data_IF_820981196152
#
_entry.id   IF_820981196152
#
_cell.length_a   1.000
_cell.length_b   1.000
_cell.length_c   1.000
_cell.angle_alpha   90.00
_cell.angle_beta   90.00
_cell.angle_gamma   90.00
#
_symmetry.space_group_name_H-M   'P 1'
#
loop_
_entity.id
_entity.type
_entity.pdbx_description
1 polymer ?
#
# COMPACT_ATOMS: atom_id res chain seq x y z
N UNK A 1 -7.92 39.33 -79.32
CA UNK A 1 -6.18 38.87 -78.80
C UNK A 1 -6.40 39.83 -77.73
N UNK A 2 -6.16 39.16 -76.32
CA UNK A 2 -6.53 40.24 -75.19
C UNK A 2 -6.22 38.43 -74.24
N UNK A 3 -4.85 38.06 -73.63
CA UNK A 3 -4.53 38.68 -72.45
C UNK A 3 -5.11 37.53 -71.69
N UNK A 4 -4.46 36.60 -70.83
CA UNK A 4 -3.45 36.80 -69.20
C UNK A 4 -3.36 35.26 -68.76
N UNK A 5 -1.96 35.03 -68.55
CA UNK A 5 -0.97 34.62 -67.20
C UNK A 5 -1.55 33.33 -67.19
N UNK A 6 -0.18 32.42 -68.01
CA UNK A 6 0.82 31.67 -66.91
C UNK A 6 0.63 30.98 -65.85
N UNK A 7 1.31 30.25 -65.03
CA UNK A 7 1.53 28.62 -65.41
C UNK A 7 1.85 27.82 -64.45
N UNK A 8 1.14 27.60 -63.64
CA UNK A 8 0.79 26.48 -62.76
C UNK A 8 -0.24 25.45 -62.07
N UNK A 9 -0.73 24.61 -63.01
CA UNK A 9 -1.34 23.45 -63.08
C UNK A 9 -1.61 21.97 -63.57
N UNK A 10 -0.49 21.38 -63.71
CA UNK A 10 0.25 20.06 -63.56
C UNK A 10 -0.35 19.37 -62.61
N UNK A 11 -2.02 19.03 -62.73
CA UNK A 11 -2.39 17.81 -62.32
C UNK A 11 -1.77 17.07 -62.32
N UNK A 12 -0.44 16.17 -61.55
CA UNK A 12 -0.71 14.99 -61.59
C UNK A 12 -1.48 13.89 -61.49
N UNK A 13 -2.26 13.72 -62.34
CA UNK A 13 -3.23 12.15 -62.11
C UNK A 13 -2.75 11.14 -61.87
N UNK A 14 -2.58 10.75 -60.87
CA UNK A 14 -1.47 9.47 -59.89
C UNK A 14 -2.63 8.79 -60.71
N UNK A 15 -1.93 7.22 -61.57
CA UNK A 15 -2.81 6.31 -62.04
C UNK A 15 -3.44 5.55 -60.96
N UNK A 16 -4.66 5.07 -60.75
CA UNK A 16 -4.97 4.13 -60.03
C UNK A 16 -4.11 2.94 -59.99
N UNK A 17 -3.76 2.81 -58.49
CA UNK A 17 -2.65 1.83 -57.90
C UNK A 17 -3.60 0.22 -58.68
N UNK A 18 -3.43 -0.63 -58.95
CA UNK A 18 -4.26 -1.56 -59.34
C UNK A 18 -3.99 -2.70 -58.24
N UNK A 19 -5.06 -3.17 -57.43
CA UNK A 19 -5.39 -4.03 -56.20
C UNK A 19 -4.59 -4.95 -56.99
N UNK A 20 -3.01 -5.69 -56.16
CA UNK A 20 -3.04 -6.92 -56.63
C UNK A 20 -3.21 -8.17 -56.55
N UNK A 21 -4.33 -8.16 -55.12
CA UNK A 21 -4.93 -9.08 -54.43
C UNK A 21 -6.28 -8.89 -54.47
N UNK A 22 -7.37 -9.62 -54.21
CA UNK A 22 -8.64 -9.35 -53.74
C UNK A 22 -9.00 -10.42 -53.36
N UNK A 23 -9.48 -10.31 -51.28
CA UNK A 23 -9.60 -11.27 -50.75
C UNK A 23 -11.14 -12.07 -51.15
N UNK A 24 -10.75 -13.39 -51.44
CA UNK A 24 -11.69 -14.04 -51.87
C UNK A 24 -11.68 -15.35 -50.46
N UNK A 25 -12.90 -15.87 -50.37
CA UNK A 25 -13.23 -17.25 -49.45
C UNK A 25 -12.50 -18.43 -49.87
N UNK A 26 -11.45 -18.76 -49.07
CA UNK A 26 -10.95 -20.26 -49.33
C UNK A 26 -11.67 -21.41 -48.42
N UNK A 27 -11.37 -22.35 -49.79
CA UNK A 27 -12.35 -23.60 -48.49
C UNK A 27 -11.64 -24.87 -47.56
N UNK A 28 -10.81 -23.95 -47.58
CA UNK A 28 -9.78 -24.81 -46.25
C UNK A 28 -8.81 -24.08 -45.82
N UNK A 29 -8.58 -23.95 -44.72
CA UNK A 29 -7.82 -22.97 -43.76
C UNK A 29 -6.21 -23.04 -43.93
N UNK A 30 -5.74 -24.18 -44.58
CA UNK A 30 -4.02 -24.56 -44.10
C UNK A 30 -3.46 -24.05 -45.49
N UNK A 31 -3.84 -23.00 -46.23
CA UNK A 31 -3.69 -22.08 -47.32
C UNK A 31 -2.55 -21.21 -46.90
N UNK A 32 -1.26 -21.11 -46.62
CA UNK A 32 -0.64 -19.43 -46.36
C UNK A 32 -1.51 -18.02 -46.93
N UNK A 33 -2.39 -18.44 -47.71
CA UNK A 33 -3.16 -17.05 -48.08
C UNK A 33 -4.19 -16.84 -47.12
N UNK A 34 -4.59 -17.57 -46.30
CA UNK A 34 -5.19 -17.26 -44.91
C UNK A 34 -4.59 -17.08 -43.93
N UNK A 35 -3.25 -17.05 -43.67
CA UNK A 35 -2.45 -16.48 -42.60
C UNK A 35 -2.50 -14.82 -42.78
N UNK A 36 -2.61 -14.12 -41.64
CA UNK A 36 -3.08 -12.91 -41.70
C UNK A 36 -2.30 -12.12 -40.62
N UNK A 37 -0.76 -11.23 -41.05
CA UNK A 37 0.06 -10.63 -39.50
C UNK A 37 -0.90 -9.26 -39.40
N UNK A 38 -1.04 -9.13 -37.84
CA UNK A 38 -2.10 -8.13 -37.43
C UNK A 38 -0.38 -7.25 -37.55
N UNK A 39 -0.39 -6.14 -38.21
CA UNK A 39 0.16 -4.57 -37.67
C UNK A 39 -0.01 -4.07 -36.30
N UNK A 40 0.85 -3.61 -35.71
CA UNK A 40 0.93 -3.10 -33.99
C UNK A 40 0.42 -1.99 -33.72
N UNK A 41 -0.12 -1.56 -35.34
CA UNK A 41 -0.92 -0.36 -35.96
C UNK A 41 -2.33 -0.45 -35.15
N UNK A 42 -3.23 -1.91 -35.56
CA UNK A 42 -4.26 -2.00 -34.90
C UNK A 42 -4.68 -1.47 -34.02
N UNK A 43 -3.76 -1.48 -33.00
CA UNK A 43 -4.20 -0.89 -31.36
C UNK A 43 -4.57 0.39 -31.62
N UNK A 44 -4.52 1.56 -32.51
CA UNK A 44 -5.31 2.64 -32.80
C UNK A 44 -6.56 2.62 -32.76
N UNK A 45 -7.25 1.29 -33.54
CA UNK A 45 -8.53 1.77 -33.78
C UNK A 45 -9.20 0.66 -32.67
N UNK A 46 -10.66 1.03 -32.79
CA UNK A 46 -11.26 0.26 -31.68
C UNK A 46 -11.71 -1.28 -31.53
N UNK A 47 -11.11 -1.89 -32.39
CA UNK A 47 -11.10 -3.50 -32.49
C UNK A 47 -11.21 -4.26 -31.25
N UNK A 48 -12.35 -4.18 -30.77
CA UNK A 48 -13.11 -4.78 -29.48
C UNK A 48 -12.63 -6.20 -29.40
N UNK A 49 -12.14 -7.09 -30.07
CA UNK A 49 -11.56 -8.60 -30.25
C UNK A 49 -10.45 -8.63 -29.36
N UNK A 50 -9.25 -8.27 -28.84
CA UNK A 50 -8.33 -8.33 -28.48
C UNK A 50 -8.23 -8.19 -27.55
N UNK A 51 -9.00 -7.12 -26.71
CA UNK A 51 -9.10 -7.41 -25.00
C UNK A 51 -9.65 -7.60 -24.43
N UNK A 52 -11.06 -8.49 -25.39
CA UNK A 52 -11.93 -9.65 -24.68
C UNK A 52 -11.43 -10.78 -24.79
N UNK A 53 -10.44 -11.27 -25.56
CA UNK A 53 -9.84 -12.60 -25.72
C UNK A 53 -8.52 -12.39 -24.70
N UNK A 54 -7.89 -11.47 -24.36
CA UNK A 54 -6.72 -11.20 -23.54
C UNK A 54 -7.61 -10.99 -22.35
N UNK A 55 -8.64 -10.58 -21.78
CA UNK A 55 -9.68 -10.68 -20.75
C UNK A 55 -9.97 -11.94 -20.09
N UNK A 56 -10.90 -12.92 -21.04
CA UNK A 56 -10.89 -14.22 -21.11
C UNK A 56 -10.15 -15.06 -20.89
N UNK A 57 -8.48 -14.96 -21.41
CA UNK A 57 -7.43 -15.64 -21.42
C UNK A 57 -6.93 -15.39 -19.71
N UNK A 58 -7.20 -14.06 -19.30
CA UNK A 58 -6.21 -14.10 -17.72
C UNK A 58 -7.28 -14.40 -16.87
N UNK A 59 -8.58 -14.64 -17.34
CA UNK A 59 -9.62 -14.79 -16.23
C UNK A 59 -9.64 -16.56 -15.98
N UNK A 60 -9.58 -16.87 -17.17
CA UNK A 60 -9.07 -18.94 -17.38
C UNK A 60 -8.03 -19.15 -16.60
N UNK A 61 -6.64 -18.25 -17.03
CA UNK A 61 -5.43 -17.85 -16.00
C UNK A 61 -6.06 -18.32 -14.38
N UNK A 62 -6.27 -16.96 -14.25
CA UNK A 62 -6.95 -17.29 -12.21
C UNK A 62 -7.17 -18.70 -12.14
N UNK A 63 -8.44 -18.97 -12.75
CA UNK A 63 -9.26 -20.43 -12.44
C UNK A 63 -8.20 -21.46 -12.64
N UNK A 64 -6.67 -21.47 -13.56
CA UNK A 64 -6.77 -22.84 -13.53
C UNK A 64 -5.23 -22.48 -12.40
N UNK A 65 -4.70 -21.04 -12.31
CA UNK A 65 -3.72 -21.50 -10.53
C UNK A 65 -4.53 -21.61 -9.61
N UNK A 66 -5.76 -21.03 -9.35
CA UNK A 66 -6.71 -21.39 -7.78
C UNK A 66 -7.14 -22.55 -8.06
N UNK A 67 -7.42 -23.52 -9.31
CA UNK A 67 -7.87 -24.71 -9.19
C UNK A 67 -9.35 -25.00 -9.25
N UNK A 68 -9.54 -24.05 -9.40
CA UNK A 68 -11.06 -23.48 -8.54
C UNK A 68 -12.17 -23.60 -10.08
N UNK A 69 -13.26 -24.23 -10.13
CA UNK A 69 -14.06 -24.44 -11.05
C UNK A 69 -14.64 -23.17 -11.80
N UNK A 70 -14.96 -22.58 -12.89
CA UNK A 70 -15.72 -21.24 -13.20
C UNK A 70 -16.92 -21.03 -12.55
N UNK A 71 -17.39 -21.17 -10.93
CA UNK A 71 -18.75 -20.76 -11.01
C UNK A 71 -19.52 -19.30 -10.63
N UNK A 72 -19.06 -18.08 -11.91
CA UNK A 72 -19.73 -17.27 -12.04
C UNK A 72 -19.71 -16.39 -10.96
N UNK A 73 -18.59 -16.24 -9.97
CA UNK A 73 -17.80 -15.39 -8.93
C UNK A 73 -17.32 -13.93 -9.76
N UNK A 74 -17.30 -13.31 -9.28
CA UNK A 74 -16.29 -12.28 -9.47
C UNK A 74 -14.60 -13.08 -9.98
N UNK A 75 -13.82 -12.95 -11.05
CA UNK A 75 -12.46 -13.28 -10.86
C UNK A 75 -11.87 -12.93 -10.04
N UNK A 76 -11.84 -11.36 -9.58
CA UNK A 76 -10.80 -10.69 -8.55
C UNK A 76 -11.28 -11.16 -7.22
N UNK A 77 -12.46 -11.27 -7.03
CA UNK A 77 -12.92 -12.41 -5.46
C UNK A 77 -12.62 -13.55 -4.88
N UNK A 78 -11.99 -14.21 -6.01
CA UNK A 78 -11.82 -15.94 -6.02
C UNK A 78 -10.62 -15.73 -4.88
N UNK A 79 -11.14 -16.64 -3.89
CA UNK A 79 -10.32 -16.82 -2.78
C UNK A 79 -9.82 -18.44 -2.77
N UNK A 80 -8.24 -18.18 -2.45
CA UNK A 80 -7.55 -19.54 -2.66
C UNK A 80 -7.24 -20.55 -1.38
N UNK A 81 -7.74 -21.24 -0.94
CA UNK A 81 -7.59 -21.90 0.71
C UNK A 81 -6.33 -22.86 0.14
N UNK A 82 -6.29 -23.30 -0.66
CA UNK A 82 -4.86 -24.51 -1.44
C UNK A 82 -4.21 -24.33 -2.59
N UNK A 83 -3.30 -23.40 -2.57
CA UNK A 83 -2.65 -23.09 -3.68
C UNK A 83 -1.99 -24.58 -4.65
N UNK A 84 -2.17 -24.63 -5.99
CA UNK A 84 -1.53 -25.85 -6.38
C UNK A 84 -0.12 -25.77 -7.44
N UNK A 85 0.99 -25.55 -6.67
CA UNK A 85 2.02 -26.03 -6.53
C UNK A 85 2.71 -26.02 -7.56
N UNK A 86 1.88 -27.22 -8.71
CA UNK A 86 2.62 -27.74 -10.26
C UNK A 86 2.24 -26.67 -10.88
N UNK A 87 0.95 -26.16 -10.83
CA UNK A 87 0.39 -25.26 -11.96
C UNK A 87 1.04 -23.60 -12.12
N UNK A 88 1.71 -23.47 -10.52
CA UNK A 88 2.13 -22.02 -10.12
C UNK A 88 3.65 -22.66 -10.95
N UNK A 89 4.25 -23.67 -10.65
CA UNK A 89 5.62 -23.77 -11.18
C UNK A 89 5.64 -23.69 -13.29
N UNK A 90 4.69 -24.44 -13.20
CA UNK A 90 4.31 -24.01 -14.59
C UNK A 90 4.07 -22.72 -15.16
N UNK A 91 3.40 -21.94 -14.59
CA UNK A 91 3.33 -20.56 -15.18
C UNK A 91 4.63 -20.04 -15.00
N UNK A 92 5.58 -20.46 -14.31
CA UNK A 92 6.86 -19.81 -14.22
C UNK A 92 8.02 -20.26 -15.32
N UNK A 93 7.93 -22.01 -15.40
CA UNK A 93 8.94 -22.73 -16.21
C UNK A 93 8.45 -22.10 -17.53
N UNK A 94 7.05 -21.90 -18.05
CA UNK A 94 6.08 -21.84 -19.17
C UNK A 94 6.46 -20.31 -19.69
N UNK A 95 7.29 -19.26 -19.05
CA UNK A 95 7.81 -17.83 -18.92
C UNK A 95 6.21 -17.38 -19.01
N UNK A 96 4.89 -17.75 -18.49
CA UNK A 96 3.52 -16.92 -18.41
C UNK A 96 4.06 -15.70 -17.52
N UNK A 97 4.89 -16.04 -16.41
CA UNK A 97 4.87 -14.86 -15.18
C UNK A 97 5.73 -13.57 -16.03
N UNK A 98 6.46 -13.83 -17.26
CA UNK A 98 7.32 -12.85 -18.10
C UNK A 98 6.70 -12.14 -19.00
N UNK A 99 5.40 -12.81 -19.56
CA UNK A 99 4.70 -12.23 -20.57
C UNK A 99 3.30 -11.46 -19.80
N UNK A 100 3.02 -12.04 -18.84
CA UNK A 100 2.24 -11.02 -18.23
C UNK A 100 3.03 -9.14 -17.45
N UNK A 101 4.21 -9.32 -17.10
CA UNK A 101 4.99 -8.41 -16.56
C UNK A 101 4.86 -7.61 -17.90
N UNK A 102 5.50 -8.11 -19.53
CA UNK A 102 5.83 -7.58 -20.20
C UNK A 102 4.08 -6.80 -21.01
N UNK A 103 2.85 -7.40 -20.76
CA UNK A 103 1.93 -6.47 -20.93
C UNK A 103 1.37 -5.92 -19.65
N UNK A 104 1.53 -6.14 -18.45
CA UNK A 104 1.95 -4.75 -18.12
C UNK A 104 3.02 -3.78 -18.31
N UNK A 105 3.95 -4.12 -18.79
CA UNK A 105 4.91 -2.75 -19.30
C UNK A 105 4.99 -2.47 -20.46
N UNK A 106 4.31 -3.16 -21.55
CA UNK A 106 3.90 -2.43 -22.92
C UNK A 106 3.35 -1.20 -22.74
N UNK A 107 2.28 -0.96 -22.47
CA UNK A 107 1.56 0.19 -22.33
C UNK A 107 2.37 1.35 -21.89
N UNK A 108 2.88 1.16 -21.19
CA UNK A 108 4.15 2.51 -20.76
C UNK A 108 5.56 2.34 -21.29
N UNK A 109 6.05 1.57 -21.99
CA UNK A 109 7.23 1.44 -22.82
C UNK A 109 6.90 2.10 -23.99
N UNK A 110 8.24 3.27 -24.25
CA UNK A 110 8.31 3.95 -25.40
C UNK A 110 8.96 2.80 -26.59
N UNK A 111 8.23 2.71 -27.15
CA UNK A 111 8.56 1.53 -29.07
C UNK A 111 8.72 2.63 -29.20
N UNK A 112 9.45 3.91 -29.71
CA UNK A 112 9.71 4.98 -30.82
C UNK A 112 8.42 5.88 -31.26
N UNK A 113 7.09 5.75 -30.16
CA UNK A 113 5.89 6.18 -31.00
C UNK A 113 5.33 7.15 -29.74
N UNK A 114 6.41 7.19 -28.95
CA UNK A 114 5.74 7.49 -27.12
C UNK A 114 4.89 6.46 -26.55
N UNK A 115 4.96 6.40 -25.50
CA UNK A 115 3.91 5.35 -24.13
C UNK A 115 2.74 5.57 -25.37
N UNK A 116 2.26 4.37 -25.36
CA UNK A 116 0.32 4.30 -25.68
C UNK A 116 -0.46 5.03 -24.47
N UNK A 117 -0.08 4.77 -23.24
CA UNK A 117 -0.51 5.06 -21.97
C UNK A 117 -0.07 5.98 -21.19
N UNK A 118 -0.13 6.94 -20.77
CA UNK A 118 0.54 7.26 -19.40
C UNK A 118 -0.10 6.42 -18.39
N UNK A 119 0.37 6.78 -16.92
CA UNK A 119 -0.07 5.79 -16.11
C UNK A 119 -0.88 6.71 -15.03
N UNK A 120 -1.29 8.06 -15.67
CA UNK A 120 -2.47 9.15 -15.02
C UNK A 120 -3.37 8.87 -15.20
N UNK A 121 -3.57 8.04 -17.40
CA UNK A 121 -4.30 8.08 -17.74
C UNK A 121 -5.80 6.87 -17.13
N UNK A 122 -5.24 5.95 -16.73
CA UNK A 122 -5.70 4.53 -16.44
C UNK A 122 -7.15 5.07 -15.46
N UNK A 123 -6.69 5.96 -14.99
CA UNK A 123 -8.10 6.74 -14.51
C UNK A 123 -9.06 6.81 -14.88
N UNK A 124 -8.97 7.48 -16.67
CA UNK A 124 -9.95 7.76 -16.99
C UNK A 124 -11.00 6.25 -17.97
N UNK A 125 -12.44 6.63 -17.67
CA UNK A 125 -13.38 5.28 -18.36
C UNK A 125 -12.94 5.14 -19.54
N UNK A 126 -12.87 5.89 -20.45
CA UNK A 126 -11.84 5.00 -21.50
C UNK A 126 -11.01 4.01 -21.63
N UNK A 127 -10.29 3.93 -20.60
CA UNK A 127 -9.73 2.95 -20.49
C UNK A 127 -9.82 1.96 -19.34
N UNK A 128 -10.68 1.85 -18.87
CA UNK A 128 -11.60 0.99 -18.08
C UNK A 128 -11.53 -0.71 -18.45
N UNK A 129 -11.31 -1.16 -20.25
CA UNK A 129 -10.93 -2.80 -20.29
C UNK A 129 -9.79 -3.13 -19.77
N UNK A 130 -9.22 -1.58 -19.90
CA UNK A 130 -7.69 -2.25 -19.78
C UNK A 130 -7.28 -2.20 -18.11
N UNK A 131 -7.89 -1.35 -17.99
CA UNK A 131 -7.33 -1.59 -16.14
C UNK A 131 -8.05 -2.46 -15.39
N UNK A 132 -9.27 -3.22 -15.90
CA UNK A 132 -9.33 -4.57 -15.78
C UNK A 132 -8.70 -5.86 -16.25
N UNK A 133 -7.74 -5.62 -17.25
CA UNK A 133 -7.19 -6.39 -17.86
C UNK A 133 -5.54 -6.46 -16.55
N UNK A 134 -5.50 -5.04 -16.44
CA UNK A 134 -4.40 -4.99 -15.47
C UNK A 134 -4.70 -5.21 -13.81
N UNK A 135 -5.89 -5.11 -13.46
CA UNK A 135 -6.09 -5.86 -12.26
C UNK A 135 -6.10 -7.76 -12.28
N UNK A 136 -6.56 -8.39 -13.52
CA UNK A 136 -6.23 -9.17 -13.41
C UNK A 136 -5.23 -9.90 -13.83
N UNK A 137 -4.29 -9.42 -14.01
CA UNK A 137 -2.70 -9.42 -13.64
C UNK A 137 -2.28 -9.50 -12.79
N UNK A 138 -2.34 -8.95 -12.07
CA UNK A 138 -1.86 -8.55 -10.88
C UNK A 138 -2.59 -9.84 -9.65
N UNK A 139 -4.27 -10.04 -10.26
CA UNK A 139 -4.21 -11.03 -9.19
C UNK A 139 -3.81 -12.47 -9.89
N UNK A 140 -3.48 -12.65 -11.13
CA UNK A 140 -2.75 -13.99 -11.18
C UNK A 140 -1.52 -13.73 -11.02
N UNK A 141 -0.59 -12.99 -10.78
CA UNK A 141 0.78 -13.01 -9.77
C UNK A 141 0.51 -13.13 -8.91
N UNK A 142 -0.52 -12.34 -7.44
CA UNK A 142 -1.16 -13.08 -6.20
C UNK A 142 -1.50 -13.96 -6.45
N UNK A 143 -2.01 -15.19 -7.27
CA UNK A 143 -2.23 -16.36 -6.97
C UNK A 143 -0.78 -17.15 -7.36
N UNK A 144 -0.40 -16.96 -8.23
CA UNK A 144 1.25 -17.11 -8.77
C UNK A 144 2.40 -17.75 -7.75
N UNK A 145 1.84 -16.55 -6.47
CA UNK A 145 3.25 -15.97 -5.39
C UNK A 145 2.65 -17.13 -4.30
N UNK A 146 1.65 -17.19 -4.09
CA UNK A 146 0.89 -17.75 -3.08
C UNK A 146 1.46 -18.57 -2.24
N UNK A 147 2.55 -18.81 -1.20
CA UNK A 147 3.12 -19.57 -0.68
C UNK A 147 4.25 -20.40 -1.53
N UNK A 148 5.22 -19.95 -2.38
CA UNK A 148 5.81 -20.12 -3.51
C UNK A 148 7.10 -19.06 -3.45
N UNK A 149 7.89 -19.41 -2.71
CA UNK A 149 9.37 -18.77 -2.52
C UNK A 149 9.95 -18.41 -3.84
N UNK A 150 10.11 -19.68 -5.01
CA UNK A 150 10.71 -19.40 -6.46
C UNK A 150 9.92 -18.33 -6.88
N UNK A 151 8.50 -18.46 -7.02
CA UNK A 151 8.00 -17.56 -7.76
C UNK A 151 7.79 -15.97 -7.50
N UNK A 152 7.87 -16.09 -5.74
CA UNK A 152 8.12 -14.49 -4.84
C UNK A 152 9.53 -14.14 -5.55
N UNK A 153 10.75 -14.43 -5.31
CA UNK A 153 11.81 -14.39 -5.72
C UNK A 153 11.95 -14.11 -7.07
N UNK A 154 11.26 -14.76 -8.20
CA UNK A 154 10.73 -13.94 -9.67
C UNK A 154 10.36 -12.80 -9.65
N UNK A 155 9.73 -12.31 -9.16
CA UNK A 155 8.12 -11.47 -8.85
C UNK A 155 9.15 -10.35 -8.46
N UNK A 156 9.58 -10.33 -7.84
CA UNK A 156 10.45 -9.27 -6.27
C UNK A 156 11.77 -8.67 -7.20
N UNK A 157 11.72 -8.98 -8.58
CA UNK A 157 12.70 -8.24 -9.45
C UNK A 157 12.30 -7.58 -10.07
N UNK A 158 10.64 -7.40 -10.07
CA UNK A 158 10.36 -6.47 -10.92
C UNK A 158 9.36 -5.15 -9.84
N UNK A 159 9.57 -5.72 -8.59
CA UNK A 159 8.96 -4.88 -7.35
C UNK A 159 9.04 -3.10 -7.61
N UNK A 160 9.92 -2.70 -8.05
CA UNK A 160 10.18 -1.42 -8.42
C UNK A 160 9.37 -0.72 -9.57
N UNK A 161 8.92 -1.72 -10.84
CA UNK A 161 8.13 -1.54 -11.95
C UNK A 161 6.57 -1.73 -11.29
N UNK A 162 6.47 -2.37 -10.10
CA UNK A 162 5.20 -2.71 -9.72
C UNK A 162 4.85 -1.64 -8.57
N UNK A 163 5.70 -0.87 -7.67
CA UNK A 163 5.27 0.52 -7.20
C UNK A 163 5.00 1.27 -7.58
N UNK A 164 5.44 1.84 -8.96
CA UNK A 164 5.04 3.30 -10.08
C UNK A 164 3.22 2.32 -10.52
N UNK A 165 2.68 1.87 -10.69
CA UNK A 165 1.30 0.80 -10.55
C UNK A 165 0.86 1.10 -9.08
N UNK A 166 0.85 1.66 -8.07
CA UNK A 166 0.23 1.42 -7.09
C UNK A 166 -0.49 3.37 -7.03
N UNK A 167 -1.64 3.07 -6.56
CA UNK A 167 -2.36 3.87 -6.44
C UNK A 167 -3.32 4.49 -7.91
N UNK A 168 -3.20 3.89 -8.93
CA UNK A 168 -3.84 4.22 -9.97
C UNK A 168 -5.62 2.52 -9.94
N UNK A 169 -5.76 2.12 -8.91
CA UNK A 169 -7.02 1.42 -8.78
C UNK A 169 -6.82 -0.16 -9.78
N UNK A 170 -5.49 -0.60 -10.01
CA UNK A 170 -5.21 -1.79 -10.90
C UNK A 170 -4.65 -3.05 -9.90
N UNK A 171 -5.41 -3.01 -8.22
CA UNK A 171 -4.86 -3.94 -6.98
C UNK A 171 -3.46 -4.27 -7.28
N UNK A 172 -2.14 -3.47 -7.59
CA UNK A 172 -1.03 -3.66 -6.96
C UNK A 172 -0.47 -3.94 -5.50
N UNK A 173 -1.29 -3.16 -4.88
CA UNK A 173 -1.22 -3.22 -3.59
C UNK A 173 -1.53 -4.70 -2.49
N UNK A 174 -2.67 -4.99 -3.02
CA UNK A 174 -2.98 -6.58 -2.49
C UNK A 174 -2.00 -7.49 -3.15
N UNK A 175 -1.48 -7.28 -4.40
CA UNK A 175 -0.30 -8.25 -4.35
C UNK A 175 1.21 -8.24 -3.99
N UNK A 176 1.51 -6.99 -3.94
CA UNK A 176 3.12 -6.26 -3.24
C UNK A 176 2.65 -6.80 -1.40
N UNK A 177 1.80 -6.86 -0.56
CA UNK A 177 1.69 -6.85 0.38
C UNK A 177 1.44 -8.45 0.85
N UNK A 178 1.23 -9.15 -0.32
CA UNK A 178 1.60 -10.57 -0.03
C UNK A 178 2.54 -10.95 -0.88
N UNK A 179 3.34 -10.53 -1.51
CA UNK A 179 4.86 -10.83 -1.65
C UNK A 179 5.26 -10.50 -0.46
N UNK A 180 5.66 -9.25 0.41
CA UNK A 180 5.97 -8.75 1.12
C UNK A 180 5.77 -9.60 2.88
N UNK A 181 4.27 -9.89 3.07
CA UNK A 181 4.03 -10.85 4.16
C UNK A 181 5.03 -11.93 4.48
N UNK A 182 5.43 -12.25 5.49
CA UNK A 182 6.62 -13.42 5.88
C UNK A 182 7.97 -13.49 4.88
N UNK A 183 8.14 -12.76 4.18
CA UNK A 183 9.63 -13.19 3.48
C UNK A 183 10.42 -12.38 3.68
N UNK A 184 11.18 -12.18 4.96
CA UNK A 184 12.19 -11.47 5.43
C UNK A 184 13.57 -11.30 4.57
N UNK A 185 14.02 -12.45 3.51
CA UNK A 185 14.85 -12.69 2.94
C UNK A 185 15.04 -11.72 1.58
N UNK A 186 13.71 -11.23 0.82
CA UNK A 186 13.36 -10.13 -0.03
C UNK A 186 13.29 -8.98 0.41
N UNK A 187 12.87 -8.81 2.08
CA UNK A 187 12.62 -7.57 2.46
C UNK A 187 14.06 -6.84 2.95
N UNK A 188 15.22 -8.19 3.32
CA UNK A 188 16.32 -7.43 3.62
C UNK A 188 17.47 -7.02 2.33
N UNK A 189 16.60 -7.56 0.72
CA UNK A 189 17.27 -7.52 -0.44
C UNK A 189 16.97 -6.65 -1.29
N UNK A 190 15.79 -6.21 -1.05
CA UNK A 190 14.72 -5.33 -2.08
C UNK A 190 14.52 -4.46 -1.60
N UNK A 191 13.86 -4.23 -0.65
CA UNK A 191 13.63 -2.67 0.04
C UNK A 191 14.88 -1.55 0.42
N UNK A 192 15.26 -0.48 -0.13
CA UNK A 192 15.68 0.58 -0.28
C UNK A 192 15.27 1.25 0.04
N UNK A 193 16.01 2.98 0.71
CA UNK A 193 15.32 3.93 1.45
C UNK A 193 14.35 4.67 0.03
N UNK A 194 14.83 4.45 -1.36
CA UNK A 194 13.98 5.07 -2.20
C UNK A 194 13.22 4.38 -2.75
N UNK A 195 12.61 3.41 -2.28
CA UNK A 195 11.31 2.62 -2.23
C UNK A 195 10.51 2.80 -0.85
N UNK A 196 10.90 3.02 0.11
CA UNK A 196 9.98 3.62 1.54
C UNK A 196 9.82 4.91 0.88
N UNK A 197 10.59 5.82 0.15
CA UNK A 197 9.57 7.16 -0.05
C UNK A 197 8.69 7.29 -1.08
N UNK A 198 8.94 6.18 -1.96
CA UNK A 198 7.57 5.82 -2.40
C UNK A 198 6.24 5.69 -1.63
N UNK A 199 6.78 4.93 -0.88
CA UNK A 199 5.00 4.07 0.30
C UNK A 199 4.78 5.33 0.38
N UNK A 200 5.70 6.69 1.12
CA UNK A 200 5.90 7.81 2.21
C UNK A 200 4.79 8.82 0.89
N UNK A 201 5.30 8.89 0.14
CA UNK A 201 4.64 9.80 -1.27
C UNK A 201 3.00 9.28 -1.51
N UNK A 202 3.13 7.79 -1.64
CA UNK A 202 1.99 7.13 -1.88
C UNK A 202 1.08 7.67 -0.46
N UNK A 203 1.11 7.52 0.69
CA UNK A 203 0.71 7.59 1.85
C UNK A 203 -0.20 9.21 1.64
N UNK A 204 1.17 10.06 1.23
CA UNK A 204 0.83 11.30 1.32
C UNK A 204 -0.58 11.49 0.21
N UNK A 205 -0.65 10.83 -1.13
CA UNK A 205 -1.21 11.11 -2.34
C UNK A 205 -3.02 10.78 -2.18
N UNK A 206 -2.97 9.82 -1.71
CA UNK A 206 -4.04 8.95 -1.32
C UNK A 206 -5.09 9.06 0.47
N UNK A 207 -3.91 8.72 1.02
CA UNK A 207 -4.16 8.89 2.41
C UNK A 207 -5.12 7.95 3.31
N UNK A 208 -5.03 7.20 2.75
CA UNK A 208 -5.23 5.48 3.15
C UNK A 208 -4.76 4.65 4.06
N UNK A 209 -5.36 4.43 5.44
CA UNK A 209 -5.17 3.49 6.22
C UNK A 209 -4.20 2.53 5.79
N UNK A 210 -4.72 1.77 4.61
CA UNK A 210 -4.19 0.70 3.93
C UNK A 210 -2.04 0.46 4.27
N UNK A 211 -2.09 2.06 3.46
CA UNK A 211 -0.69 2.49 3.04
C UNK A 211 -0.07 1.86 4.80
N UNK A 212 -0.61 2.74 5.78
CA UNK A 212 0.74 2.45 6.79
C UNK A 212 0.66 1.57 7.55
N UNK A 213 -0.56 0.59 7.60
CA UNK A 213 -0.56 -0.87 7.72
C UNK A 213 0.99 -1.74 7.12
N UNK A 214 0.81 -1.17 5.35
CA UNK A 214 2.09 -1.97 4.96
C UNK A 214 3.37 -1.71 5.63
N UNK A 215 3.55 -0.26 5.73
CA UNK A 215 4.68 -0.21 6.45
C UNK A 215 4.88 -0.76 7.78
N UNK A 216 3.92 -0.78 8.47
CA UNK A 216 4.02 -1.57 9.48
C UNK A 216 4.21 -3.00 9.42
N UNK A 217 3.60 -3.44 8.38
CA UNK A 217 4.45 -4.78 7.86
C UNK A 217 5.72 -5.29 7.50
N UNK A 218 6.05 -4.00 7.11
CA UNK A 218 7.80 -4.02 6.14
C UNK A 218 8.51 -4.14 7.35
N UNK A 219 8.55 -3.41 8.82
CA UNK A 219 8.98 -3.66 9.78
C UNK A 219 9.00 -4.79 10.70
N UNK A 220 7.98 -5.63 10.27
CA UNK A 220 7.66 -7.22 11.24
C UNK A 220 7.80 -8.48 9.99
N UNK A 221 8.56 -8.96 10.08
CA UNK A 221 8.50 -10.09 9.54
C UNK A 221 8.21 -11.82 10.39
N UNK A 222 7.20 -12.28 10.32
CA UNK A 222 7.05 -13.60 11.60
C UNK A 222 7.10 -13.25 12.99
N UNK A 223 7.22 -12.12 12.83
CA UNK A 223 6.74 -11.82 14.60
C UNK A 223 8.27 -11.30 14.44
N UNK A 224 9.07 -11.64 14.01
CA UNK A 224 10.42 -10.98 14.70
C UNK A 224 10.77 -9.48 13.81
N UNK A 225 11.20 -8.22 14.04
CA UNK A 225 11.99 -7.33 13.82
C UNK A 225 12.93 -7.44 13.01
N UNK A 226 13.04 -6.71 11.81
CA UNK A 226 14.31 -6.60 10.68
C UNK A 226 14.30 -5.16 11.46
N UNK A 227 15.38 -5.06 11.94
CA UNK A 227 16.17 -3.89 12.39
C UNK A 227 16.12 -3.00 11.04
N UNK A 228 17.01 -3.43 10.12
CA UNK A 228 17.56 -2.09 8.70
C UNK A 228 16.44 -1.96 7.77
N UNK A 229 15.48 -2.55 7.93
CA UNK A 229 14.15 -1.95 7.66
C UNK A 229 13.52 -0.83 8.55
N UNK A 230 13.23 -1.39 9.28
CA UNK A 230 13.24 -0.58 10.72
C UNK A 230 13.57 0.80 10.62
N UNK A 231 15.12 0.81 10.30
CA UNK A 231 15.91 2.07 10.30
C UNK A 231 15.92 2.95 9.63
N UNK A 232 15.50 2.34 8.26
CA UNK A 232 15.15 3.02 6.84
C UNK A 232 13.95 3.64 7.18
N UNK A 233 12.66 3.17 7.59
CA UNK A 233 11.58 3.65 8.03
C UNK A 233 11.16 4.94 8.77
N UNK A 234 12.05 4.39 9.97
CA UNK A 234 12.24 5.37 11.05
C UNK A 234 12.95 6.54 10.65
N UNK A 235 13.85 6.80 9.48
CA UNK A 235 14.31 8.17 9.05
C UNK A 235 13.60 8.68 8.03
N UNK A 236 13.20 8.12 7.03
CA UNK A 236 11.86 8.31 5.90
C UNK A 236 10.22 8.78 7.01
N UNK A 237 10.14 8.28 7.49
CA UNK A 237 8.57 8.75 8.13
C UNK A 237 9.33 9.81 9.52
N UNK A 238 9.70 10.13 9.89
CA UNK A 238 10.33 11.05 11.38
C UNK A 238 11.12 11.90 10.88
N UNK A 239 11.00 12.08 9.33
CA UNK A 239 11.81 13.20 8.99
C UNK A 239 10.62 14.43 8.78
N UNK A 240 11.46 15.73 9.21
CA UNK A 240 10.44 16.51 9.20
C UNK A 240 10.14 17.08 7.73
N UNK A 241 10.52 16.93 6.72
CA UNK A 241 9.51 16.76 5.48
C UNK A 241 8.53 15.85 5.07
N UNK A 242 8.13 14.82 5.88
CA UNK A 242 7.09 13.86 5.75
C UNK A 242 6.23 14.16 6.75
N UNK A 243 6.83 15.37 7.79
CA UNK A 243 5.83 15.32 9.55
C UNK A 243 4.64 15.74 8.74
N UNK A 244 3.61 16.48 7.42
CA UNK A 244 2.42 16.61 6.96
C UNK A 244 1.65 15.31 6.72
N UNK A 245 2.70 14.10 7.17
CA UNK A 245 1.57 12.90 6.91
C UNK A 245 0.84 12.09 8.21
N UNK A 246 1.72 12.84 9.61
CA UNK A 246 1.93 12.45 10.83
C UNK A 246 0.69 12.64 11.46
N UNK A 247 0.06 12.40 12.35
CA UNK A 247 -1.37 13.07 13.07
C UNK A 247 -0.47 13.45 14.56
N UNK A 248 -0.02 14.74 15.02
CA UNK A 248 0.56 15.05 15.92
C UNK A 248 -0.68 15.14 17.25
N UNK A 249 -0.15 14.23 18.61
CA UNK A 249 -0.56 14.25 19.79
C UNK A 249 -0.25 15.22 21.01
N UNK A 250 -0.91 15.85 21.11
CA UNK A 250 -0.32 16.94 22.52
C UNK A 250 -1.39 17.11 23.31
N UNK A 251 -0.98 16.94 24.38
CA UNK A 251 -1.46 17.18 26.09
C UNK A 251 -1.08 18.84 25.90
N UNK A 252 -2.83 19.52 25.82
CA UNK A 252 -3.07 20.77 26.07
C UNK A 252 -4.06 20.74 27.25
N UNK A 253 -3.36 21.88 27.83
CA UNK A 253 -4.37 22.38 29.03
C UNK A 253 -5.70 23.14 28.39
N UNK A 254 -6.61 22.90 28.94
CA UNK A 254 -7.82 23.45 28.46
C UNK A 254 -8.03 25.13 28.54
N UNK A 255 -7.22 25.74 29.45
CA UNK A 255 -7.23 27.08 29.53
C UNK A 255 -6.34 28.06 28.78
N UNK A 256 -5.26 27.71 28.33
CA UNK A 256 -4.17 28.78 28.30
C UNK A 256 -3.66 28.95 26.55
N UNK A 257 -4.23 28.06 25.27
CA UNK A 257 -3.49 27.65 24.58
C UNK A 257 -4.72 28.74 23.06
N UNK A 258 -5.73 28.59 23.57
CA UNK A 258 -6.70 29.72 22.96
C UNK A 258 -7.30 30.88 22.30
N UNK A 259 -6.37 31.69 22.63
CA UNK A 259 -6.06 33.37 22.73
C UNK A 259 -5.97 33.36 21.52
N UNK A 260 -7.43 33.29 20.50
CA UNK A 260 -7.16 33.65 18.73
C UNK A 260 -8.61 34.07 18.60
N UNK A 261 -9.79 33.67 19.02
CA UNK A 261 -10.99 33.98 18.55
C UNK A 261 -11.91 34.28 19.51
N UNK A 262 -12.39 35.31 19.01
CA UNK A 262 -13.49 36.01 20.20
C UNK A 262 -14.43 34.91 20.46
N UNK A 263 -14.92 34.63 21.73
CA UNK A 263 -16.44 34.88 22.30
C UNK A 263 -16.30 35.60 23.64
N UNK A 264 -16.89 36.58 23.20
CA UNK A 264 -17.27 37.36 24.36
C UNK A 264 -18.64 36.54 25.21
N UNK A 265 -18.12 35.73 26.38
CA UNK A 265 -18.73 35.39 27.41
C UNK A 265 -18.07 35.11 28.65
N UNK A 266 -18.47 35.93 29.73
CA UNK A 266 -17.75 35.73 30.88
C UNK A 266 -17.63 34.31 31.63
N UNK A 267 -16.39 33.96 32.37
CA UNK A 267 -16.29 33.12 33.03
C UNK A 267 -16.86 32.53 34.11
N UNK A 268 -17.80 31.74 34.24
CA UNK A 268 -18.37 30.89 35.84
C UNK A 268 -17.93 30.02 35.76
N UNK A 269 -17.37 29.57 36.95
CA UNK A 269 -17.44 28.43 37.67
C UNK A 269 -16.84 26.84 37.50
N UNK A 270 -15.58 26.10 37.92
CA UNK A 270 -15.72 25.25 38.69
C UNK A 270 -15.61 23.60 37.42
N UNK A 271 -14.67 24.32 36.27
CA UNK A 271 -14.16 22.73 35.95
C UNK A 271 -12.32 22.53 36.67
N UNK A 272 -12.81 21.65 37.15
CA UNK A 272 -10.97 21.08 37.56
C UNK A 272 -10.55 20.92 35.94
N UNK A 273 -8.78 21.57 36.30
CA UNK A 273 -8.67 21.67 35.02
C UNK A 273 -8.13 20.34 34.22
N UNK A 274 -8.78 20.15 33.79
CA UNK A 274 -8.94 18.31 33.09
C UNK A 274 -8.08 19.02 31.72
N UNK A 275 -6.81 18.48 32.00
CA UNK A 275 -6.02 18.08 30.72
C UNK A 275 -6.51 17.13 29.85
N UNK A 276 -6.77 17.63 28.41
CA UNK A 276 -7.14 16.75 27.42
C UNK A 276 -6.34 16.26 26.27
N UNK A 277 -6.34 15.22 25.93
CA UNK A 277 -5.39 14.76 24.60
C UNK A 277 -6.11 15.30 23.20
N UNK A 278 -5.58 16.59 22.76
CA UNK A 278 -6.10 16.97 21.13
C UNK A 278 -4.81 16.37 19.80
N UNK A 279 -5.31 16.35 18.92
CA UNK A 279 -5.02 15.29 17.62
C UNK A 279 -4.85 17.02 17.11
N UNK A 280 -3.99 17.27 15.91
CA UNK A 280 -4.03 18.06 15.15
C UNK A 280 -3.11 17.08 13.87
N UNK A 281 -4.29 17.44 12.76
CA UNK A 281 -3.45 17.14 11.42
C UNK A 281 -3.96 18.33 10.74
N UNK A 282 -3.68 17.44 9.26
CA UNK A 282 -2.96 18.43 8.09
C UNK A 282 -4.78 18.00 7.33
N UNK A 283 -5.64 18.40 6.40
CA UNK A 283 -6.59 17.97 5.46
C UNK A 283 -6.25 17.81 4.57
N UNK A 284 -6.41 17.33 3.54
CA UNK A 284 -6.03 17.25 2.19
C UNK A 284 -6.27 18.84 1.36
N UNK A 285 -6.58 19.80 1.96
CA UNK A 285 -6.25 21.33 1.88
C UNK A 285 -5.80 21.75 2.58
N UNK A 286 -4.33 20.89 2.89
CA UNK A 286 -3.32 21.52 4.03
C UNK A 286 -4.07 22.32 5.16
N UNK A 287 -5.07 22.68 5.55
CA UNK A 287 -5.64 22.85 6.53
C UNK A 287 -5.25 22.26 7.49
N UNK A 288 -4.58 22.82 9.06
CA UNK A 288 -4.44 22.34 10.18
C UNK A 288 -5.42 21.58 10.88
N UNK A 289 -6.40 21.10 11.08
CA UNK A 289 -7.54 20.12 12.02
C UNK A 289 -7.03 20.34 13.11
N UNK A 290 -7.50 20.53 14.27
CA UNK A 290 -7.18 20.22 15.49
C UNK A 290 -8.63 19.74 16.10
N UNK A 291 -8.84 18.53 17.10
CA UNK A 291 -10.03 18.17 17.77
C UNK A 291 -9.24 17.19 19.07
N UNK A 292 -10.31 17.23 19.97
CA UNK A 292 -10.24 16.44 21.49
C UNK A 292 -10.16 15.00 20.63
N UNK A 293 -9.40 14.17 21.18
CA UNK A 293 -9.68 12.75 21.21
C UNK A 293 -10.97 12.16 21.34
N UNK A 294 -11.40 12.53 22.58
CA UNK A 294 -13.04 12.12 23.53
C UNK A 294 -14.31 12.48 22.40
N UNK A 295 -13.80 13.60 21.80
CA UNK A 295 -14.97 14.31 20.69
C UNK A 295 -14.63 13.45 19.28
N UNK A 296 -13.64 13.53 19.13
CA UNK A 296 -13.45 12.27 17.53
C UNK A 296 -13.81 11.12 17.89
N UNK A 297 -13.90 10.45 19.06
CA UNK A 297 -14.34 8.97 19.42
C UNK A 297 -15.91 8.79 19.32
N UNK A 298 -16.33 10.10 19.86
CA UNK A 298 -17.61 10.22 20.35
C UNK A 298 -18.70 10.54 19.03
N UNK A 299 -17.60 11.40 18.32
CA UNK A 299 -18.74 11.67 16.56
C UNK A 299 -18.76 10.57 15.54
N UNK A 300 -17.10 9.59 15.69
CA UNK A 300 -17.37 8.21 15.05
C UNK A 300 -18.06 7.30 15.64
N UNK A 301 -18.70 7.58 17.20
CA UNK A 301 -19.85 6.17 17.31
C UNK A 301 -20.83 6.95 16.62
N UNK A 302 -21.50 7.75 16.78
CA UNK A 302 -22.52 8.76 16.17
C UNK A 302 -22.15 8.78 14.24
N UNK A 303 -21.43 7.80 14.25
CA UNK A 303 -21.45 7.60 12.40
C UNK A 303 -20.76 8.45 11.44
N UNK A 304 -20.50 9.45 12.01
CA UNK A 304 -19.06 10.30 10.95
C UNK A 304 -18.21 9.73 10.52
N UNK A 305 -18.24 9.74 9.09
CA UNK A 305 -17.32 8.67 8.26
C UNK A 305 -16.33 9.68 8.64
N UNK A 306 -16.04 10.88 8.30
CA UNK A 306 -14.73 11.84 8.44
C UNK A 306 -13.85 11.12 9.55
N UNK A 307 -14.91 10.88 10.93
CA UNK A 307 -14.15 10.99 11.90
C UNK A 307 -13.50 9.61 12.46
N UNK A 308 -14.24 8.63 11.66
CA UNK A 308 -14.14 7.78 11.64
C UNK A 308 -12.72 7.04 11.02
N UNK A 309 -12.37 7.81 9.40
CA UNK A 309 -11.53 7.69 8.81
C UNK A 309 -10.30 8.18 9.62
N UNK A 310 -10.05 9.65 9.93
CA UNK A 310 -9.39 10.14 11.02
C UNK A 310 -8.99 8.97 12.12
N UNK A 311 -9.61 8.55 12.91
CA UNK A 311 -9.77 7.87 13.88
C UNK A 311 -8.57 6.46 13.60
N UNK A 312 -9.20 6.11 12.47
CA UNK A 312 -8.61 4.77 11.47
C UNK A 312 -7.48 4.96 11.32
N UNK A 313 -7.16 6.16 10.52
CA UNK A 313 -5.88 6.29 10.30
C UNK A 313 -4.82 6.39 11.78
N UNK A 314 -5.10 7.29 12.46
CA UNK A 314 -4.41 7.43 13.71
C UNK A 314 -3.75 5.90 14.47
N UNK A 315 -5.13 5.12 14.32
CA UNK A 315 -4.81 3.59 14.91
C UNK A 315 -3.79 3.09 14.40
N UNK A 316 -3.74 3.49 12.61
CA UNK A 316 -2.62 2.51 12.01
C UNK A 316 -1.19 3.38 12.53
N UNK A 317 -1.54 4.66 12.61
CA UNK A 317 -0.02 5.36 12.66
C UNK A 317 0.51 4.99 14.34
N UNK A 318 -0.40 4.56 15.38
CA UNK A 318 0.05 3.94 16.71
C UNK A 318 1.03 2.80 16.17
N UNK A 319 0.01 1.98 15.56
CA UNK A 319 0.80 0.26 15.62
C UNK A 319 1.79 0.26 14.67
N UNK A 320 1.67 1.35 13.66
CA UNK A 320 3.26 1.30 13.04
C UNK A 320 4.52 2.00 14.10
N UNK A 321 4.28 2.94 15.10
CA UNK A 321 4.94 3.73 15.92
C UNK A 321 5.70 2.19 16.80
N UNK A 322 4.37 1.46 17.21
CA UNK A 322 4.73 0.51 17.81
C UNK A 322 5.78 -0.34 17.42
N UNK A 323 5.12 -0.88 15.91
CA UNK A 323 6.11 -1.74 15.78
C UNK A 323 7.59 -0.98 14.95
N UNK A 324 7.98 0.02 14.88
CA UNK A 324 9.12 0.80 14.80
C UNK A 324 9.77 0.66 15.82
N UNK A 325 9.27 0.87 17.39
CA UNK A 325 9.99 0.73 18.39
C UNK A 325 10.42 -0.73 19.05
N UNK A 326 9.81 -1.57 18.44
CA UNK A 326 10.05 -3.00 18.22
C UNK A 326 11.55 -3.71 18.38
N UNK A 327 11.74 -4.00 19.46
CA UNK A 327 13.19 -4.92 19.67
C UNK A 327 14.08 -3.14 19.64
N UNK A 328 14.24 -2.50 20.75
CA UNK A 328 14.92 -1.43 21.08
C UNK A 328 15.12 -0.06 20.07
N UNK A 329 14.39 -0.50 18.93
CA UNK A 329 15.40 0.82 18.34
C UNK A 329 15.32 1.90 18.82
N UNK A 330 16.09 2.76 19.39
CA UNK A 330 16.29 3.57 19.78
C UNK A 330 16.20 4.84 19.09
N UNK A 331 16.62 4.84 17.95
CA UNK A 331 16.07 5.83 16.64
C UNK A 331 14.82 5.89 16.68
N UNK A 332 13.57 5.50 16.45
CA UNK A 332 12.70 5.89 17.02
C UNK A 332 11.94 5.84 18.36
N UNK A 333 12.69 5.32 19.25
CA UNK A 333 11.80 5.42 20.75
C UNK A 333 12.55 7.19 21.19
N UNK A 334 13.88 7.53 20.95
CA UNK A 334 13.92 8.91 21.29
C UNK A 334 12.97 10.16 21.07
N UNK A 335 13.05 9.34 19.34
CA UNK A 335 11.64 10.69 18.56
C UNK A 335 10.71 10.72 19.47
N UNK A 336 10.43 9.83 19.12
CA UNK A 336 8.36 9.73 19.10
C UNK A 336 8.21 9.43 21.03
N UNK A 337 9.09 8.87 21.61
CA UNK A 337 9.25 9.30 23.24
C UNK A 337 8.55 10.73 23.92
N UNK A 338 9.53 11.90 22.45
CA UNK A 338 9.42 13.12 23.25
C UNK A 338 8.09 13.40 22.91
N UNK A 339 7.05 13.19 21.84
CA UNK A 339 5.66 13.61 21.38
C UNK A 339 4.73 12.56 22.29
N UNK A 340 4.87 11.62 22.73
CA UNK A 340 4.09 10.24 23.34
C UNK A 340 4.36 10.15 24.71
N UNK A 341 4.31 11.00 25.99
CA UNK A 341 4.68 10.41 27.07
C UNK A 341 3.99 9.52 27.90
N UNK A 342 4.42 8.97 29.00
CA UNK A 342 4.50 8.11 29.20
C UNK A 342 2.45 8.30 30.05
N UNK A 343 2.13 9.86 30.85
CA UNK A 343 1.27 10.15 31.08
C UNK A 343 -0.03 10.63 30.02
N UNK A 344 0.45 11.06 29.17
CA UNK A 344 -0.75 11.15 27.53
C UNK A 344 -0.97 9.61 27.28
N UNK A 345 -0.21 8.15 27.42
CA UNK A 345 -0.44 6.65 27.04
C UNK A 345 -1.55 6.49 27.79
N UNK A 346 -1.09 6.99 29.35
CA UNK A 346 -1.75 6.22 30.41
C UNK A 346 -3.19 6.88 30.45
N UNK A 347 -3.49 8.34 30.53
CA UNK A 347 -4.73 8.60 30.19
C UNK A 347 -5.71 8.03 29.30
N UNK A 348 -4.79 7.76 28.00
CA UNK A 348 -5.61 7.52 26.50
C UNK A 348 -6.03 5.78 26.94
N UNK A 349 -5.27 5.26 27.87
CA UNK A 349 -5.28 3.87 28.31
C UNK A 349 -6.57 3.97 28.88
N UNK A 350 -6.76 4.83 30.04
CA UNK A 350 -7.50 4.55 31.41
C UNK A 350 -8.86 5.21 30.86
N UNK A 351 -9.44 6.37 29.76
CA UNK A 351 -10.57 6.76 29.27
C UNK A 351 -10.78 5.65 28.52
N UNK A 352 -12.28 5.13 29.85
CA UNK A 352 -13.20 4.29 28.92
C UNK A 352 -14.33 4.89 27.53
N UNK A 353 -14.59 6.34 27.61
CA UNK A 353 -14.92 6.73 26.47
C UNK A 353 -14.18 6.09 24.89
N UNK A 354 -13.07 6.08 24.93
CA UNK A 354 -11.97 5.70 23.81
C UNK A 354 -12.29 4.07 23.42
N UNK A 355 -12.63 3.91 21.96
CA UNK A 355 -12.68 2.64 21.11
C UNK A 355 -11.53 1.53 21.66
N UNK A 356 -11.95 0.52 22.34
CA UNK A 356 -11.31 -0.98 22.72
C UNK A 356 -9.46 -0.92 21.97
N UNK A 357 -9.67 -1.14 20.39
CA UNK A 357 -9.11 -1.53 19.48
C UNK A 357 -8.01 -0.23 19.61
N UNK A 358 -8.11 1.08 20.17
CA UNK A 358 -7.42 1.99 19.96
C UNK A 358 -6.47 2.15 21.03
N UNK A 359 -7.52 1.89 22.23
CA UNK A 359 -6.91 1.34 23.70
C UNK A 359 -5.91 0.62 23.38
N UNK A 360 -5.76 -0.06 22.80
CA UNK A 360 -5.01 -1.60 22.88
C UNK A 360 -4.20 -1.11 22.14
N UNK A 361 -3.97 -0.57 20.62
CA UNK A 361 -2.91 -0.11 20.22
C UNK A 361 -2.06 1.17 20.69
N UNK A 362 -2.42 2.03 21.75
CA UNK A 362 -1.67 2.86 22.92
C UNK A 362 -0.87 1.64 24.31
N UNK A 363 -1.85 0.74 23.99
CA UNK A 363 -0.76 -0.44 25.18
C UNK A 363 0.68 -1.26 24.70
N UNK A 364 0.56 -1.09 23.20
CA UNK A 364 1.18 -2.12 22.54
C UNK A 364 2.41 -0.76 22.51
N UNK A 365 1.98 0.11 22.02
CA UNK A 365 2.58 1.44 22.24
C UNK A 365 3.89 1.29 23.20
N UNK A 366 3.17 1.93 24.91
CA UNK A 366 3.96 1.73 26.06
C UNK A 366 4.32 0.78 25.92
N UNK A 367 4.31 -0.58 25.90
CA UNK A 367 5.10 -1.89 25.76
C UNK A 367 6.39 -1.51 24.89
N UNK A 368 6.42 -1.92 23.74
CA UNK A 368 7.87 -1.10 23.01
C UNK A 368 8.18 -0.17 23.08
N UNK A 369 7.38 0.95 23.60
CA UNK A 369 8.51 2.19 23.90
C UNK A 369 9.34 2.72 25.05
N UNK A 370 7.68 2.21 25.86
CA UNK A 370 8.31 2.23 27.39
C UNK A 370 8.76 1.66 28.22
N UNK A 371 8.30 0.77 27.97
CA UNK A 371 8.52 -0.56 28.84
C UNK A 371 10.17 -1.54 28.87
N UNK A 372 9.45 -1.80 26.94
CA UNK A 372 11.07 -2.12 26.50
C UNK A 372 12.08 -1.49 25.66
N UNK A 373 12.50 -0.53 26.83
CA UNK A 373 13.69 0.70 26.42
C UNK A 373 14.72 0.38 26.90
N UNK A 374 15.17 -0.50 27.85
CA UNK A 374 16.41 -0.77 28.75
C UNK A 374 16.58 -1.64 28.49
N UNK A 375 17.28 -2.67 28.59
CA UNK A 375 17.89 -4.03 28.76
C UNK A 375 17.29 -4.39 30.13
N UNK A 376 15.77 -4.94 30.20
CA UNK A 376 15.64 -5.48 30.99
C UNK A 376 16.34 -6.79 31.21
N UNK A 377 16.96 -6.99 32.79
CA UNK A 377 17.50 -8.52 32.96
C UNK A 377 16.16 -9.73 33.14
N UNK A 378 15.98 -10.27 32.45
CA UNK A 378 15.30 -11.95 33.15
C UNK A 378 15.77 -12.10 34.31
N UNK A 379 14.93 -11.97 35.43
CA UNK A 379 14.75 -12.92 36.56
C UNK A 379 14.07 -14.00 36.65
N UNK A 380 15.16 -14.96 37.12
CA UNK A 380 15.14 -16.34 37.09
C UNK A 380 14.44 -16.30 38.52
N UNK A 381 12.99 -17.30 38.25
CA UNK A 381 12.38 -16.84 39.44
C UNK A 381 12.78 -17.93 40.14
N UNK A 382 13.69 -18.91 40.53
CA UNK A 382 14.20 -19.62 40.60
C UNK A 382 15.61 -19.63 40.69
N UNK A 383 16.22 -18.82 41.75
CA UNK A 383 17.83 -19.22 41.98
C UNK A 383 18.24 -20.47 42.73
N UNK A 384 18.68 -21.26 42.04
CA UNK A 384 19.10 -22.47 42.66
C UNK A 384 20.69 -22.46 42.93
N UNK A 385 21.83 -21.55 42.84
CA UNK A 385 22.38 -21.17 43.66
C UNK A 385 22.01 -19.91 44.34
N UNK A 386 22.68 -20.15 45.80
CA UNK A 386 22.60 -19.30 46.83
C UNK A 386 23.91 -19.42 47.33
N UNK A 387 23.81 -18.26 48.56
CA UNK A 387 25.31 -17.77 49.43
C UNK A 387 24.84 -18.76 50.79
N UNK A 388 25.29 -19.55 51.12
CA UNK A 388 25.15 -19.75 53.00
C UNK A 388 25.09 -18.79 53.70
N UNK A 389 25.92 -17.57 53.63
CA UNK A 389 26.12 -16.20 54.31
C UNK A 389 24.58 -15.12 54.62
N UNK A 390 23.60 -15.63 53.44
CA UNK A 390 22.81 -14.74 52.51
C UNK A 390 21.38 -15.63 53.16
N UNK A 391 21.11 -16.35 53.56
CA UNK A 391 20.11 -17.53 54.34
C UNK A 391 19.96 -17.10 55.85
N UNK A 392 18.64 -16.19 55.47
CA UNK A 392 18.32 -15.77 56.67
C UNK A 392 17.98 -17.01 57.81
N UNK A 393 17.10 -17.02 59.25
CA UNK A 393 17.41 -18.46 59.83
C UNK A 393 15.50 -18.95 59.79
N UNK A 394 14.72 -17.39 59.01
CA UNK A 394 13.42 -17.27 59.42
C UNK A 394 13.25 -16.54 58.10
N UNK A 395 12.01 -16.53 57.10
CA UNK A 395 11.67 -16.33 55.92
C UNK A 395 10.32 -15.72 56.09
N UNK A 396 9.76 -14.87 56.11
CA UNK A 396 8.22 -14.77 55.93
C UNK A 396 7.96 -14.10 54.38
N UNK A 397 7.04 -14.22 53.97
CA UNK A 397 6.44 -13.88 52.93
C UNK A 397 6.01 -12.51 53.02
N UNK A 398 5.52 -11.64 53.87
CA UNK A 398 4.85 -10.11 54.25
C UNK A 398 6.29 -9.32 54.62
N UNK A 399 6.28 -8.39 53.97
CA UNK A 399 7.33 -6.87 54.81
C UNK A 399 6.21 -6.31 55.38
#
# INVERSE_FOLDING_TARGET
>A
MDLDQDPARARIRVAPEKMMCTLVSVPEGNDISSIFELDPTTLRGGDSLVPRAVTKLLEELVYFVTAGVNSGQDVLEVLVNKPNRERQKLMREQNILKQIFKLLQAPFTDCGDGPMLRLEELGDQRHAPFRHICRLCYRVLRHSQQDYRKNQEYIAKQFGFMQKQIGYDVLAEDTITALLHNNRKLLEKHITAAEIDTFVSLVRKNREPRFLDYLSDLCVSMNKSIPVTQELICKAVLNAANADILIETKLVLSRFEFEGVNSSESPLENGEDEEEVWLFWRDANKETRSKSIRELAQDAKEGQKEDQDVLSYYRYQLNLFARMCLDRQYLAINEISGQLDVDLILRCMSDENLPFDLRASFCRLMLHMHVDRDPQEQVTPVKYARLWSEIPSEIAIDE
#
